data_IF_928926094116
#
_entry.id   IF_928926094116
#
_cell.length_a   1.000
_cell.length_b   1.000
_cell.length_c   1.000
_cell.angle_alpha   90.00
_cell.angle_beta   90.00
_cell.angle_gamma   90.00
#
_symmetry.space_group_name_H-M   'P 1'
#
loop_
_entity.id
_entity.type
_entity.pdbx_description
1 polymer ?
#
# COMPACT_ATOMS: atom_id res chain seq x y z
N UNK A 1 19.55 32.20 -34.65
CA UNK A 1 20.13 30.90 -34.64
C UNK A 1 20.74 30.48 -33.27
N UNK A 2 22.05 30.46 -33.08
CA UNK A 2 23.00 30.62 -31.55
C UNK A 2 22.39 30.41 -30.43
N UNK A 3 21.60 31.51 -30.14
CA UNK A 3 20.90 31.24 -28.81
C UNK A 3 19.53 29.97 -28.48
N UNK A 4 18.80 29.52 -29.52
CA UNK A 4 18.27 28.55 -29.29
C UNK A 4 18.87 27.64 -28.93
N UNK A 5 19.98 27.23 -29.76
CA UNK A 5 20.88 26.15 -30.35
C UNK A 5 21.37 25.69 -28.42
N UNK A 6 21.64 27.26 -27.66
CA UNK A 6 22.34 27.20 -25.92
C UNK A 6 21.10 26.58 -25.20
N UNK A 7 19.77 27.27 -25.66
CA UNK A 7 18.65 27.09 -24.71
C UNK A 7 18.40 25.15 -24.88
N UNK A 8 19.01 24.78 -26.11
CA UNK A 8 17.96 23.32 -26.18
C UNK A 8 19.57 22.15 -25.97
N UNK A 9 20.47 22.77 -25.93
CA UNK A 9 21.89 22.21 -25.30
C UNK A 9 21.95 22.12 -23.61
N UNK A 10 21.14 23.05 -22.81
CA UNK A 10 20.99 23.45 -21.53
C UNK A 10 19.72 22.32 -21.58
N UNK A 11 19.10 22.50 -22.24
CA UNK A 11 17.77 21.53 -21.36
C UNK A 11 18.10 19.88 -21.55
N UNK A 12 18.97 19.75 -22.30
CA UNK A 12 19.52 18.06 -23.13
C UNK A 12 20.71 17.99 -21.85
N UNK A 13 21.63 19.03 -21.79
CA UNK A 13 22.36 18.61 -20.34
C UNK A 13 22.02 18.35 -18.73
N UNK A 14 20.51 19.18 -18.52
CA UNK A 14 19.89 19.13 -17.25
C UNK A 14 19.32 17.64 -17.74
N UNK A 15 18.53 17.24 -18.52
CA UNK A 15 18.09 15.46 -18.76
C UNK A 15 18.85 15.09 -19.08
N UNK A 16 20.12 14.81 -19.54
CA UNK A 16 21.25 13.72 -19.13
C UNK A 16 21.72 13.85 -18.24
N UNK A 17 21.86 14.82 -17.24
CA UNK A 17 21.83 15.01 -15.67
C UNK A 17 21.13 14.03 -14.75
N UNK A 18 19.93 14.13 -14.73
CA UNK A 18 18.74 14.07 -14.03
C UNK A 18 18.64 12.09 -14.59
N UNK A 19 19.11 12.05 -15.71
CA UNK A 19 19.18 10.65 -16.32
C UNK A 19 20.11 9.94 -15.58
N UNK A 20 21.19 10.00 -15.58
CA UNK A 20 22.46 9.44 -14.77
C UNK A 20 22.30 9.80 -13.15
N UNK A 21 21.65 10.59 -12.52
CA UNK A 21 20.74 10.47 -11.23
C UNK A 21 20.33 9.74 -11.13
N UNK A 22 19.16 9.58 -11.87
CA UNK A 22 18.01 8.34 -11.74
C UNK A 22 18.81 6.85 -11.89
N UNK A 23 19.49 7.21 -12.80
CA UNK A 23 20.32 5.50 -13.08
C UNK A 23 21.37 5.33 -12.21
N UNK A 24 21.86 6.18 -11.35
CA UNK A 24 22.31 5.82 -9.75
C UNK A 24 22.04 6.25 -9.02
N UNK A 25 20.64 6.18 -8.31
CA UNK A 25 19.61 6.08 -7.41
C UNK A 25 19.00 4.65 -7.58
N UNK A 26 18.93 3.99 -9.07
CA UNK A 26 18.63 2.60 -8.89
C UNK A 26 19.42 1.74 -8.27
N UNK A 27 20.75 1.97 -8.63
CA UNK A 27 21.85 1.26 -8.09
C UNK A 27 21.85 0.60 -6.72
N UNK A 28 21.21 1.78 -5.85
CA UNK A 28 21.26 1.15 -4.30
C UNK A 28 20.08 0.26 -3.97
N UNK A 29 19.29 -0.15 -4.84
CA UNK A 29 17.90 -0.38 -4.73
C UNK A 29 18.47 -1.98 -4.70
N UNK A 30 18.21 -2.50 -3.11
CA UNK A 30 18.42 -3.88 -3.18
C UNK A 30 17.34 -4.39 -3.21
N UNK A 31 17.22 -5.50 -4.34
CA UNK A 31 16.31 -6.18 -4.73
C UNK A 31 16.15 -7.55 -3.78
N UNK A 32 14.58 -7.38 -2.78
CA UNK A 32 14.38 -8.31 -2.02
C UNK A 32 13.81 -9.86 -2.27
N UNK A 33 15.44 -10.79 -2.38
CA UNK A 33 14.92 -12.05 -3.12
C UNK A 33 14.18 -12.74 -1.85
N UNK A 34 13.16 -13.74 -2.05
CA UNK A 34 12.56 -14.19 -1.44
C UNK A 34 13.17 -15.04 -0.81
N UNK A 35 13.70 -15.55 0.15
CA UNK A 35 14.68 -16.64 1.09
C UNK A 35 13.68 -17.42 1.76
N UNK A 36 13.18 -18.03 0.80
CA UNK A 36 12.91 -19.44 1.23
C UNK A 36 13.09 -20.12 2.85
N UNK A 37 12.72 -20.16 3.82
CA UNK A 37 13.06 -20.26 4.46
C UNK A 37 11.83 -21.57 4.92
N UNK A 38 12.18 -22.58 5.10
CA UNK A 38 11.36 -23.72 5.38
C UNK A 38 11.06 -23.80 6.71
N UNK A 39 10.10 -23.52 7.30
CA UNK A 39 9.41 -23.54 8.37
C UNK A 39 8.93 -24.75 8.91
N UNK A 40 9.02 -25.56 9.96
CA UNK A 40 8.61 -26.91 10.35
C UNK A 40 7.08 -27.08 10.23
N UNK A 41 6.44 -26.16 10.66
CA UNK A 41 5.36 -26.16 10.02
C UNK A 41 5.00 -24.38 9.90
N UNK A 42 3.61 -24.62 9.13
CA UNK A 42 3.17 -23.04 8.59
C UNK A 42 2.24 -21.90 9.63
N UNK A 43 3.14 -20.93 10.39
CA UNK A 43 2.65 -20.04 11.46
C UNK A 43 0.78 -19.73 11.14
N UNK A 44 0.58 -19.50 11.83
CA UNK A 44 -0.97 -18.61 11.78
C UNK A 44 -0.53 -17.50 11.76
N UNK A 45 -0.84 -16.45 10.39
CA UNK A 45 -0.49 -15.27 10.08
C UNK A 45 -2.43 -14.66 10.16
N UNK A 46 -1.99 -13.10 10.67
CA UNK A 46 -2.93 -12.04 10.94
C UNK A 46 -2.72 -11.07 10.63
N UNK A 47 -3.49 -10.80 9.32
CA UNK A 47 -3.33 -10.11 7.92
C UNK A 47 -4.70 -8.81 8.39
N UNK A 48 -3.78 -7.38 8.84
CA UNK A 48 -4.31 -6.60 9.20
C UNK A 48 -4.65 -5.59 7.69
N UNK A 49 -5.58 -5.20 7.75
CA UNK A 49 -5.95 -4.27 6.36
C UNK A 49 -6.79 -3.27 6.47
N UNK A 50 -6.09 -2.15 6.40
CA UNK A 50 -6.23 -0.55 6.59
C UNK A 50 -7.29 -0.29 5.28
N UNK A 51 -8.72 -0.34 5.72
CA UNK A 51 -9.28 0.66 4.32
C UNK A 51 -10.33 1.82 5.00
N UNK A 52 -9.82 2.81 3.95
CA UNK A 52 -10.22 4.19 4.05
C UNK A 52 -10.77 4.87 2.91
N UNK A 53 -12.04 5.10 2.17
CA UNK A 53 -12.76 5.47 1.14
C UNK A 53 -12.21 4.46 0.28
N UNK A 54 -12.35 3.10 0.09
CA UNK A 54 -11.78 2.35 -0.64
C UNK A 54 -13.07 1.67 -1.43
N UNK A 55 -14.09 1.73 -1.14
CA UNK A 55 -15.57 1.20 -1.34
C UNK A 55 -15.43 0.32 -3.52
N UNK A 56 -14.62 1.04 -4.17
CA UNK A 56 -14.49 0.59 -5.14
C UNK A 56 -13.37 -0.64 -4.88
N UNK A 57 -12.24 -0.64 -4.34
CA UNK A 57 -10.99 -1.48 -4.83
C UNK A 57 -10.86 -2.30 -3.97
N UNK A 58 -11.87 -2.16 -2.49
CA UNK A 58 -11.89 -3.60 -1.35
C UNK A 58 -12.00 -4.40 -2.00
N UNK A 59 -13.38 -4.89 -2.96
CA UNK A 59 -14.23 -6.08 -3.45
C UNK A 59 -12.72 -6.69 -3.82
N UNK A 60 -11.78 -6.04 -5.04
CA UNK A 60 -10.84 -6.47 -5.93
C UNK A 60 -9.71 -7.30 -4.76
N UNK A 61 -9.51 -6.60 -3.58
CA UNK A 61 -8.37 -6.57 -2.61
C UNK A 61 -8.90 -8.16 -1.76
N UNK A 62 -10.32 -8.09 -1.27
CA UNK A 62 -10.66 -9.00 -0.20
C UNK A 62 -10.79 -10.42 -1.46
N UNK A 63 -11.37 -10.34 -2.87
CA UNK A 63 -11.08 -12.06 -3.37
C UNK A 63 -9.62 -11.88 -3.66
N UNK A 64 -8.40 -11.08 -3.75
CA UNK A 64 -7.17 -11.86 -3.74
C UNK A 64 -6.71 -12.09 -2.74
N UNK A 65 -7.24 -11.91 -1.79
CA UNK A 65 -7.00 -12.34 -0.31
C UNK A 65 -7.36 -14.13 -0.09
N UNK A 66 -8.75 -14.39 -0.63
CA UNK A 66 -9.16 -15.25 -0.44
C UNK A 66 -8.23 -16.46 -1.65
N UNK A 67 -7.63 -16.11 -2.49
CA UNK A 67 -6.79 -16.91 -3.58
C UNK A 67 -5.06 -17.18 -2.88
N UNK A 68 -5.07 -16.74 -1.89
CA UNK A 68 -3.94 -16.98 -1.16
C UNK A 68 -3.78 -18.39 -0.89
N UNK A 69 -2.47 -19.22 -1.72
CA UNK A 69 -1.89 -20.89 -1.00
C UNK A 69 -1.00 -20.23 0.65
N UNK A 70 -2.21 -20.48 1.33
CA UNK A 70 -1.63 -19.96 2.97
C UNK A 70 -2.98 -20.74 3.84
N UNK A 71 -2.47 -21.90 4.56
CA UNK A 71 -2.84 -23.00 5.09
C UNK A 71 -3.80 -21.89 6.68
N UNK A 72 -3.39 -21.23 7.23
CA UNK A 72 -3.96 -20.91 8.24
C UNK A 72 -3.85 -19.32 8.37
N UNK A 73 -4.58 -18.55 8.10
CA UNK A 73 -4.12 -16.75 8.42
C UNK A 73 -6.14 -16.57 8.55
N UNK A 74 -6.04 -15.43 9.72
CA UNK A 74 -7.13 -14.48 9.87
C UNK A 74 -7.10 -12.96 9.20
N UNK A 75 -8.08 -12.66 8.65
CA UNK A 75 -8.25 -11.27 7.86
C UNK A 75 -8.74 -10.57 9.40
N UNK A 76 -8.28 -9.24 9.50
CA UNK A 76 -8.93 -8.16 10.08
C UNK A 76 -8.83 -7.29 9.26
N UNK A 77 -9.91 -6.39 8.99
CA UNK A 77 -10.37 -4.98 8.49
C UNK A 77 -10.47 -4.21 9.37
N UNK A 78 -9.54 -3.30 8.87
CA UNK A 78 -9.55 -1.92 9.96
C UNK A 78 -10.23 -0.52 9.20
N UNK A 79 -11.53 -0.15 9.67
CA UNK A 79 -12.18 1.24 9.00
C UNK A 79 -11.85 2.49 9.82
N UNK A 80 -11.01 3.18 9.54
CA UNK A 80 -10.99 4.37 10.17
C UNK A 80 -10.55 5.95 9.49
N UNK A 81 -12.80 5.57 9.99
CA UNK A 81 -13.50 7.33 9.52
C UNK A 81 -14.12 7.40 8.18
N UNK A 82 -15.34 6.48 8.11
CA UNK A 82 -16.21 6.40 7.21
C UNK A 82 -17.17 7.41 6.88
N UNK A 83 -16.42 7.75 5.42
CA UNK A 83 -17.73 8.89 4.46
C UNK A 83 -18.38 7.81 3.09
N UNK A 84 -17.99 6.89 3.27
CA UNK A 84 -18.42 5.61 2.24
C UNK A 84 -18.99 4.58 2.63
N UNK A 85 -18.96 3.61 1.53
CA UNK A 85 -19.30 2.24 1.80
C UNK A 85 -18.45 1.22 2.17
N UNK A 86 -17.06 1.33 2.17
CA UNK A 86 -16.45 0.60 2.90
C UNK A 86 -16.30 -0.04 3.40
N UNK A 87 -16.88 0.53 4.94
CA UNK A 87 -17.72 -0.44 6.22
C UNK A 87 -18.30 -1.72 5.97
N UNK A 88 -19.69 -0.90 4.93
CA UNK A 88 -20.80 -2.31 4.82
C UNK A 88 -20.41 -3.25 4.08
N UNK A 89 -19.07 -3.44 3.06
CA UNK A 89 -18.17 -4.20 2.39
C UNK A 89 -17.93 -4.99 3.68
N UNK A 90 -17.08 -4.36 4.55
CA UNK A 90 -16.30 -5.02 5.18
C UNK A 90 -16.94 -5.46 6.34
N UNK A 91 -18.02 -5.57 6.78
CA UNK A 91 -19.29 -5.92 7.61
C UNK A 91 -19.71 -7.63 7.14
N UNK A 92 -20.31 -6.97 5.51
CA UNK A 92 -20.75 -7.96 4.47
C UNK A 92 -19.67 -9.01 4.43
N UNK A 93 -18.37 -8.85 4.04
CA UNK A 93 -17.57 -9.66 4.11
C UNK A 93 -17.06 -10.83 5.38
N UNK A 94 -17.13 -10.00 6.47
CA UNK A 94 -16.51 -10.42 7.75
C UNK A 94 -18.17 -11.59 8.21
N UNK A 95 -19.03 -11.52 7.44
CA UNK A 95 -20.33 -12.49 8.17
C UNK A 95 -20.37 -13.73 7.45
N UNK A 96 -19.99 -13.64 5.98
CA UNK A 96 -19.82 -14.63 4.85
C UNK A 96 -18.68 -15.63 5.60
N UNK A 97 -17.68 -14.56 6.00
CA UNK A 97 -16.35 -15.46 5.98
C UNK A 97 -15.94 -15.54 7.45
N UNK A 98 -15.41 -16.73 8.33
CA UNK A 98 -15.87 -16.90 10.01
C UNK A 98 -14.21 -16.54 10.32
N UNK A 99 -13.47 -16.57 9.35
CA UNK A 99 -11.44 -16.00 9.73
C UNK A 99 -11.71 -14.94 9.23
N UNK A 100 -12.76 -14.10 8.53
CA UNK A 100 -12.57 -12.74 8.57
C UNK A 100 -13.35 -11.90 9.97
N UNK A 101 -12.91 -10.87 10.35
CA UNK A 101 -12.97 -9.88 11.18
C UNK A 101 -13.30 -8.22 10.64
N UNK A 102 -13.97 -7.69 10.86
CA UNK A 102 -14.22 -6.31 10.34
C UNK A 102 -14.34 -5.70 11.83
N UNK A 103 -13.25 -4.74 11.79
CA UNK A 103 -13.53 -3.64 12.82
C UNK A 103 -13.80 -2.09 12.29
N UNK A 104 -15.04 -2.11 12.63
CA UNK A 104 -15.10 -0.58 12.42
C UNK A 104 -15.45 0.54 13.39
N UNK A 105 -14.48 1.55 12.75
CA UNK A 105 -13.86 2.56 13.74
C UNK A 105 -14.60 3.55 14.41
N UNK A 106 -15.38 2.53 15.65
CA UNK A 106 -16.46 2.92 16.52
C UNK A 106 -16.23 3.72 17.78
N UNK A 107 -14.81 4.61 17.42
CA UNK A 107 -14.03 5.85 18.91
C UNK A 107 -12.72 5.09 19.00
N UNK A 108 -11.98 4.03 18.52
CA UNK A 108 -10.49 3.97 18.49
C UNK A 108 -9.42 5.19 17.84
N UNK A 109 -9.46 5.85 18.49
CA UNK A 109 -8.47 7.32 18.40
C UNK A 109 -7.65 7.01 18.19
N UNK A 110 -6.69 6.39 16.72
CA UNK A 110 -5.76 6.59 16.29
C UNK A 110 -4.36 7.22 17.38
N UNK A 111 -3.95 6.34 17.90
CA UNK A 111 -2.65 7.25 18.96
C UNK A 111 -1.57 7.69 18.28
N UNK A 112 -1.26 7.22 16.83
CA UNK A 112 0.24 7.63 16.32
C UNK A 112 0.00 9.00 15.44
N UNK A 113 1.04 9.34 14.93
CA UNK A 113 1.17 10.56 14.21
C UNK A 113 0.22 10.43 13.06
N UNK A 114 -0.89 11.49 12.91
CA UNK A 114 -2.35 11.37 12.29
C UNK A 114 -1.16 12.02 10.87
N UNK A 115 -1.24 11.24 9.35
CA UNK A 115 -0.92 11.80 8.44
C UNK A 115 -1.20 12.76 8.14
N UNK A 116 -0.96 13.95 8.35
CA UNK A 116 -1.21 15.63 7.84
C UNK A 116 -0.81 15.46 6.00
N UNK A 117 -1.64 15.17 5.31
CA UNK A 117 -1.45 15.84 3.85
C UNK A 117 -1.55 17.32 3.84
N UNK A 118 0.09 17.52 3.50
CA UNK A 118 0.44 18.84 3.82
C UNK A 118 1.50 19.33 4.38
N UNK A 119 2.70 18.65 5.14
CA UNK A 119 3.23 19.01 5.83
C UNK A 119 4.57 18.59 5.73
N UNK A 120 4.83 18.46 3.88
CA UNK A 120 5.85 17.85 3.98
C UNK A 120 6.65 19.25 3.10
N UNK A 121 7.01 20.14 4.06
CA UNK A 121 8.04 21.10 3.28
C UNK A 121 7.36 22.54 2.86
N UNK A 122 7.52 23.17 3.98
CA UNK A 122 7.72 24.65 3.55
C UNK A 122 9.05 24.96 4.08
#
# INVERSE_FOLDING_TARGET
MLGLEIILGGVLLIWCGLGLYSLWSTRGVEVLRPRAVSLPQSPKVSIILSARDEEETLPAALESLLELDYPVYEVILVDDDLTDRTGLIADEWAAVNSSWKSVVGGGVSWKGRRYKPGSAGE
#
